data_IF_611251324479
#
_entry.id   IF_611251324479
#
_cell.length_a   1.000
_cell.length_b   1.000
_cell.length_c   1.000
_cell.angle_alpha   90.00
_cell.angle_beta   90.00
_cell.angle_gamma   90.00
#
_symmetry.space_group_name_H-M   'P 1'
#
loop_
_entity.id
_entity.type
_entity.pdbx_description
1 polymer ?
#
# COMPACT_ATOMS: atom_id res chain seq x y z
N UNK A 1 45.25 5.04 -19.79
CA UNK A 1 45.70 3.64 -21.00
C UNK A 1 46.52 2.67 -20.98
N UNK A 2 47.34 3.35 -20.26
CA UNK A 2 48.64 1.99 -19.88
C UNK A 2 48.20 1.19 -18.96
N UNK A 3 47.22 1.24 -17.86
CA UNK A 3 47.06 0.10 -17.07
C UNK A 3 45.97 -0.51 -17.00
N UNK A 4 44.90 -0.47 -18.10
CA UNK A 4 43.88 -0.93 -18.63
C UNK A 4 44.72 -2.00 -19.46
N UNK A 5 45.75 -2.07 -20.52
CA UNK A 5 45.77 -3.55 -21.32
C UNK A 5 46.35 -4.37 -20.65
N UNK A 6 47.15 -3.91 -19.49
CA UNK A 6 47.41 -5.12 -18.55
C UNK A 6 46.67 -5.73 -17.60
N UNK A 7 45.23 -5.54 -17.67
CA UNK A 7 44.27 -6.49 -17.11
C UNK A 7 43.45 -7.31 -18.45
N UNK A 8 43.23 -6.89 -19.03
CA UNK A 8 42.95 -7.74 -20.30
C UNK A 8 43.51 -9.12 -20.87
N UNK A 9 43.98 -9.66 -19.90
CA UNK A 9 44.65 -10.80 -20.06
C UNK A 9 44.60 -11.85 -18.84
N UNK A 10 44.73 -11.27 -18.00
CA UNK A 10 45.28 -11.86 -16.59
C UNK A 10 44.14 -12.31 -15.53
N UNK A 11 42.33 -11.78 -16.06
CA UNK A 11 41.75 -12.35 -14.96
C UNK A 11 40.60 -13.29 -15.57
N UNK A 12 40.51 -14.63 -15.07
CA UNK A 12 39.73 -15.10 -15.57
C UNK A 12 38.20 -15.04 -15.44
N UNK A 13 37.47 -15.03 -16.69
CA UNK A 13 36.20 -14.93 -16.43
C UNK A 13 34.86 -15.34 -15.16
N UNK A 14 35.40 -16.25 -14.25
CA UNK A 14 35.31 -16.98 -13.51
C UNK A 14 35.52 -16.38 -11.89
N UNK A 15 36.33 -15.30 -11.92
CA UNK A 15 36.26 -14.93 -10.28
C UNK A 15 35.25 -14.24 -10.03
N UNK A 16 34.96 -14.69 -8.78
CA UNK A 16 33.68 -14.44 -8.09
C UNK A 16 34.32 -12.95 -7.30
N UNK A 17 33.96 -11.61 -8.06
CA UNK A 17 33.93 -10.06 -7.89
C UNK A 17 34.03 -9.52 -6.51
N UNK A 18 33.36 -10.53 -5.33
CA UNK A 18 33.02 -9.94 -4.07
C UNK A 18 34.37 -9.85 -3.45
N UNK A 19 36.11 -10.46 -3.65
CA UNK A 19 36.54 -9.81 -2.63
C UNK A 19 37.37 -8.91 -3.06
N UNK A 20 37.34 -8.08 -4.18
CA UNK A 20 37.99 -6.98 -4.34
C UNK A 20 37.14 -5.36 -4.05
N UNK A 21 37.88 -4.58 -3.69
CA UNK A 21 37.18 -3.22 -2.91
C UNK A 21 36.56 -3.14 -4.48
N UNK A 22 34.99 -1.94 -4.01
CA UNK A 22 34.29 -1.65 -4.92
C UNK A 22 34.85 -0.59 -5.80
N UNK A 23 36.11 0.20 -5.71
CA UNK A 23 37.16 0.39 -6.65
C UNK A 23 37.53 -0.50 -7.65
N UNK A 24 38.25 -0.99 -6.91
CA UNK A 24 39.19 -2.55 -8.04
C UNK A 24 37.51 -3.16 -8.81
N UNK A 25 36.77 -3.36 -8.30
CA UNK A 25 35.58 -4.08 -9.15
C UNK A 25 34.85 -2.96 -10.34
N UNK A 26 35.56 -1.62 -10.28
CA UNK A 26 35.01 -1.06 -11.01
C UNK A 26 35.77 -0.96 -12.31
N UNK A 27 37.14 -0.90 -12.23
CA UNK A 27 37.77 -1.06 -13.23
C UNK A 27 37.86 -2.15 -13.54
N UNK A 28 37.52 -3.75 -13.02
CA UNK A 28 37.30 -4.49 -13.90
C UNK A 28 36.06 -5.14 -14.19
N UNK A 29 35.09 -4.68 -14.00
CA UNK A 29 33.98 -4.22 -14.88
C UNK A 29 33.94 -3.11 -15.91
N UNK A 30 34.69 -2.11 -16.13
CA UNK A 30 35.04 -1.36 -16.91
C UNK A 30 35.91 -2.16 -18.06
N UNK A 31 36.56 -2.45 -17.90
CA UNK A 31 37.89 -3.26 -18.70
C UNK A 31 37.17 -5.32 -19.08
N UNK A 32 36.30 -5.38 -17.98
CA UNK A 32 35.48 -6.80 -18.75
C UNK A 32 34.25 -6.19 -19.51
N UNK A 33 33.91 -5.17 -20.03
CA UNK A 33 32.46 -5.01 -20.55
C UNK A 33 31.48 -5.38 -19.85
N UNK A 34 31.60 -5.96 -18.53
CA UNK A 34 30.35 -5.88 -17.96
C UNK A 34 29.65 -5.10 -16.68
N UNK A 35 28.38 -5.23 -17.32
CA UNK A 35 27.50 -3.88 -17.00
C UNK A 35 27.72 -3.77 -14.95
N UNK A 36 28.49 -2.89 -14.27
CA UNK A 36 28.25 -2.26 -13.00
C UNK A 36 26.66 -2.54 -12.44
N UNK A 37 26.44 -3.28 -11.45
CA UNK A 37 25.97 -3.55 -10.50
C UNK A 37 25.24 -2.09 -9.99
N UNK A 38 24.16 -1.64 -10.78
CA UNK A 38 23.28 -0.03 -10.01
C UNK A 38 23.92 0.61 -8.38
N UNK A 39 23.95 -0.46 -7.90
CA UNK A 39 24.13 0.11 -6.26
C UNK A 39 25.60 0.04 -5.97
N UNK A 40 26.24 -1.04 -6.97
CA UNK A 40 28.16 -0.57 -6.70
C UNK A 40 28.45 0.67 -7.34
N UNK A 41 27.92 1.25 -7.98
CA UNK A 41 28.31 2.77 -8.82
C UNK A 41 27.83 3.81 -7.65
N UNK A 42 26.35 3.67 -6.48
CA UNK A 42 26.12 4.78 -5.44
C UNK A 42 27.33 4.58 -4.50
N UNK A 43 28.07 3.42 -4.18
CA UNK A 43 28.91 2.65 -3.39
C UNK A 43 30.22 3.24 -3.49
N UNK A 44 30.47 3.55 -4.74
CA UNK A 44 32.02 4.05 -5.16
C UNK A 44 31.91 5.14 -5.12
N UNK A 45 31.02 6.02 -4.70
CA UNK A 45 31.36 7.58 -4.31
C UNK A 45 32.08 7.55 -3.17
N UNK A 46 32.80 9.04 -3.20
CA UNK A 46 33.90 8.87 -1.95
C UNK A 46 33.05 8.34 -0.46
N UNK A 47 33.72 7.91 0.32
CA UNK A 47 33.43 6.83 1.51
C UNK A 47 33.29 8.52 2.62
N UNK A 48 31.65 8.06 2.83
CA UNK A 48 31.32 9.14 4.08
C UNK A 48 31.54 8.49 5.36
N UNK A 49 31.93 9.45 6.59
CA UNK A 49 31.97 8.86 7.60
C UNK A 49 30.75 8.49 8.13
N UNK A 50 30.48 7.87 9.48
CA UNK A 50 29.28 7.17 9.80
C UNK A 50 28.53 8.09 10.38
N UNK A 51 29.66 9.29 10.92
CA UNK A 51 28.72 10.48 11.31
C UNK A 51 27.76 11.53 10.12
N UNK A 52 28.37 11.24 9.12
CA UNK A 52 27.44 11.77 7.72
C UNK A 52 26.55 10.69 7.37
N UNK A 53 26.43 9.47 7.62
CA UNK A 53 25.45 8.86 7.65
C UNK A 53 24.40 8.96 8.35
N UNK A 54 24.69 9.18 9.61
CA UNK A 54 23.50 9.47 10.48
C UNK A 54 23.01 10.53 10.73
N UNK A 55 23.76 11.67 9.98
CA UNK A 55 22.87 12.86 9.86
C UNK A 55 22.07 12.89 8.73
N UNK A 56 22.65 11.71 7.43
CA UNK A 56 21.43 11.62 6.13
C UNK A 56 20.98 11.02 6.55
N UNK A 57 20.46 10.03 7.24
CA UNK A 57 19.52 9.09 7.96
C UNK A 57 18.48 9.76 8.57
N UNK A 58 18.77 10.71 9.10
CA UNK A 58 17.90 11.74 10.29
C UNK A 58 16.87 13.23 9.46
N UNK A 59 17.46 13.29 8.34
CA UNK A 59 17.10 13.92 7.41
C UNK A 59 16.10 13.25 6.15
N UNK A 60 16.63 12.08 6.06
CA UNK A 60 15.79 11.40 5.31
C UNK A 60 14.66 10.65 5.29
N UNK A 61 13.50 10.76 4.94
CA UNK A 61 12.20 10.18 5.15
C UNK A 61 12.60 8.70 4.60
N UNK A 62 11.68 7.87 5.42
CA UNK A 62 11.88 6.39 5.25
C UNK A 62 10.98 6.19 3.92
N UNK A 63 10.00 6.67 3.54
CA UNK A 63 9.33 7.20 2.04
C UNK A 63 9.64 7.91 1.51
N UNK A 64 10.48 8.30 0.52
CA UNK A 64 10.74 9.40 -0.15
C UNK A 64 9.87 10.28 -0.53
N UNK A 65 9.98 11.43 -0.19
CA UNK A 65 9.13 12.59 -0.69
C UNK A 65 8.43 12.19 -2.33
N UNK A 66 7.49 12.47 -2.25
CA UNK A 66 6.55 12.19 -3.68
C UNK A 66 6.85 12.50 -4.91
N UNK A 67 7.34 14.23 -4.63
CA UNK A 67 7.65 14.67 -5.97
C UNK A 67 8.74 14.58 -6.73
N UNK A 68 9.72 14.34 -5.52
CA UNK A 68 11.46 14.26 -5.96
C UNK A 68 10.91 12.54 -6.80
N UNK A 69 10.67 11.38 -6.10
CA UNK A 69 10.21 10.49 -6.23
C UNK A 69 9.50 10.32 -7.61
N UNK A 70 8.52 10.96 -8.08
CA UNK A 70 8.11 11.05 -9.38
C UNK A 70 8.83 12.12 -10.26
N UNK A 71 9.78 12.94 -10.12
CA UNK A 71 10.67 13.58 -11.05
C UNK A 71 12.00 12.12 -11.49
N UNK A 72 12.29 11.62 -10.23
CA UNK A 72 13.25 10.50 -10.44
C UNK A 72 13.08 9.47 -11.56
N UNK A 73 11.19 8.64 -11.19
CA UNK A 73 11.29 7.35 -12.11
C UNK A 73 10.15 7.71 -12.31
N UNK A 74 9.28 8.57 -12.80
CA UNK A 74 7.59 8.97 -13.21
C UNK A 74 6.61 8.78 -12.07
N UNK A 75 5.60 8.79 -12.83
CA UNK A 75 4.45 8.50 -12.19
C UNK A 75 4.03 7.03 -11.42
N UNK A 76 4.98 6.38 -11.68
CA UNK A 76 5.12 4.92 -10.46
C UNK A 76 6.03 5.30 -9.23
N UNK A 77 6.79 6.29 -9.18
CA UNK A 77 7.28 7.54 -7.98
C UNK A 77 6.27 7.68 -6.73
N UNK A 78 4.84 7.44 -6.80
CA UNK A 78 4.25 7.61 -5.94
C UNK A 78 3.74 6.36 -5.47
N UNK A 79 3.97 5.46 -5.95
CA UNK A 79 4.08 3.99 -5.00
C UNK A 79 5.01 3.99 -3.65
N UNK A 80 4.76 3.50 -2.01
CA UNK A 80 5.22 3.26 -1.26
C UNK A 80 6.50 2.77 -1.27
N UNK A 81 6.56 1.60 -1.51
CA UNK A 81 7.60 0.45 -2.10
C UNK A 81 8.64 0.88 -3.08
N UNK A 82 8.54 1.74 -3.73
CA UNK A 82 9.68 2.63 -5.20
C UNK A 82 10.26 3.69 -4.05
N UNK A 83 9.27 4.46 -3.17
CA UNK A 83 9.58 5.86 -2.50
C UNK A 83 10.47 5.04 -1.42
N UNK A 84 10.24 3.96 -0.91
CA UNK A 84 11.29 3.35 -0.12
C UNK A 84 12.60 2.79 -0.20
N UNK A 85 12.46 1.90 -1.50
CA UNK A 85 13.91 1.86 -2.14
C UNK A 85 14.67 2.95 -2.60
N UNK A 86 14.09 4.23 -3.20
CA UNK A 86 14.60 5.23 -3.23
C UNK A 86 15.14 6.10 -2.11
N UNK A 87 14.28 5.96 -1.07
CA UNK A 87 15.36 6.16 0.01
C UNK A 87 16.60 5.61 0.56
N UNK A 88 16.25 3.96 0.32
CA UNK A 88 16.88 3.27 0.51
C UNK A 88 18.69 3.39 -0.38
N UNK A 89 18.16 3.56 -1.50
CA UNK A 89 18.96 3.94 -2.54
C UNK A 89 20.11 4.97 -2.15
N UNK A 90 19.44 6.38 -1.73
CA UNK A 90 19.88 7.18 -1.17
C UNK A 90 21.29 7.04 0.01
N UNK A 91 20.77 6.16 0.92
CA UNK A 91 21.86 5.80 1.86
C UNK A 91 23.25 4.74 1.70
N UNK A 92 22.72 4.79 1.16
CA UNK A 92 24.11 3.23 -0.44
C UNK A 92 25.12 4.25 -0.64
N UNK A 93 24.67 5.61 -1.05
CA UNK A 93 25.80 6.42 -1.39
C UNK A 93 26.76 6.65 -0.42
N UNK A 94 28.25 6.54 -1.65
CA UNK A 94 29.51 6.21 -0.61
C UNK A 94 29.14 5.67 0.49
N UNK A 95 28.54 4.74 0.78
CA UNK A 95 29.26 3.53 2.19
C UNK A 95 28.97 2.60 1.59
N UNK A 96 29.28 1.52 2.83
CA UNK A 96 29.59 0.24 2.75
C UNK A 96 27.96 -1.11 2.94
N UNK A 97 26.79 -0.13 3.43
CA UNK A 97 25.92 -0.93 3.80
C UNK A 97 25.15 -1.80 2.29
N UNK A 98 25.02 -2.71 3.02
CA UNK A 98 24.11 -3.92 1.96
C UNK A 98 22.67 -3.01 1.32
N UNK A 99 22.07 -3.29 0.17
CA UNK A 99 20.60 -2.83 0.27
C UNK A 99 19.70 -3.58 1.49
N UNK A 100 20.18 -4.97 1.85
CA UNK A 100 19.55 -5.28 3.12
C UNK A 100 19.54 -4.73 4.05
N UNK A 101 20.80 -4.25 4.48
CA UNK A 101 21.15 -3.34 5.71
C UNK A 101 20.46 -1.85 5.91
N UNK A 102 20.70 -1.47 4.47
CA UNK A 102 19.63 -0.01 4.34
C UNK A 102 18.66 -0.29 4.16
N UNK A 103 17.79 -1.25 3.99
CA UNK A 103 16.70 -1.39 4.59
C UNK A 103 16.30 -1.07 5.75
N UNK A 104 16.83 -2.28 6.84
CA UNK A 104 16.64 -2.48 7.92
C UNK A 104 17.07 -1.24 8.55
N UNK A 105 17.70 -0.19 7.95
CA UNK A 105 18.10 0.97 9.21
C UNK A 105 17.09 1.72 8.36
N UNK A 106 16.53 1.93 7.54
CA UNK A 106 15.14 2.76 7.37
C UNK A 106 14.20 1.84 7.58
N UNK A 107 14.12 1.24 7.91
CA UNK A 107 12.67 0.49 8.65
C UNK A 107 11.22 0.59 7.88
N UNK A 108 11.99 -0.37 6.57
CA UNK A 108 11.11 -0.19 5.30
C UNK A 108 11.29 -1.60 4.94
N UNK A 109 11.44 -2.84 5.60
CA UNK A 109 11.36 -4.42 6.13
C UNK A 109 9.99 -4.61 4.74
N UNK A 110 8.81 -3.96 5.13
CA UNK A 110 7.73 -4.54 4.57
C UNK A 110 7.27 -3.62 3.35
N UNK A 111 8.05 -3.25 3.05
CA UNK A 111 7.86 -2.24 1.97
C UNK A 111 8.87 -3.05 0.77
N UNK A 112 9.37 -3.93 0.61
CA UNK A 112 10.63 -4.55 -0.63
C UNK A 112 10.04 -4.30 -1.25
N UNK A 113 11.02 -3.60 -2.34
CA UNK A 113 11.09 -3.51 -3.79
C UNK A 113 12.49 -4.17 -4.44
N UNK A 114 12.39 -4.57 -5.56
CA UNK A 114 13.99 -4.79 -6.14
C UNK A 114 14.60 -3.78 -5.93
N UNK A 115 15.27 -3.13 -5.47
CA UNK A 115 16.29 -1.86 -5.74
C UNK A 115 17.22 -2.17 -7.13
N UNK A 116 17.71 -3.50 -6.97
CA UNK A 116 19.05 -3.30 -8.60
C UNK A 116 17.83 -3.14 -9.79
N UNK A 117 16.86 -3.63 -9.67
CA UNK A 117 15.77 -3.94 -10.89
C UNK A 117 15.20 -2.25 -11.20
N UNK A 118 15.08 -1.49 -9.89
CA UNK A 118 14.78 0.06 -10.18
C UNK A 118 15.90 1.11 -10.42
N UNK A 119 17.07 0.61 -10.06
CA UNK A 119 18.40 1.34 -10.63
C UNK A 119 18.92 0.51 -12.13
N UNK A 120 18.49 -0.29 -12.40
CA UNK A 120 18.74 -0.97 -14.04
C UNK A 120 18.00 -0.32 -14.83
N UNK A 121 16.63 -0.22 -14.34
CA UNK A 121 15.52 0.94 -15.43
C UNK A 121 15.20 1.67 -15.31
N UNK A 122 15.81 2.64 -14.01
CA UNK A 122 15.87 4.19 -14.61
C UNK A 122 17.26 4.76 -14.22
N UNK A 123 17.63 5.37 -15.25
CA UNK A 123 19.07 5.89 -15.37
C UNK A 123 19.36 7.26 -14.33
N UNK A 124 19.18 7.14 -12.72
CA UNK A 124 19.14 7.98 -11.97
C UNK A 124 20.16 8.00 -11.07
N UNK A 125 21.28 7.15 -11.29
CA UNK A 125 22.38 6.98 -10.08
C UNK A 125 23.34 8.32 -10.15
N UNK A 126 23.25 9.48 -10.93
CA UNK A 126 23.70 10.47 -10.21
C UNK A 126 22.57 11.39 -9.83
N UNK A 127 21.40 11.52 -9.83
CA UNK A 127 20.55 12.20 -8.96
C UNK A 127 20.47 11.55 -7.77
N UNK A 128 20.84 10.75 -7.49
CA UNK A 128 20.62 10.05 -5.98
C UNK A 128 22.21 10.28 -5.32
N UNK A 129 23.13 10.89 -5.99
CA UNK A 129 24.28 11.03 -5.33
C UNK A 129 24.42 12.50 -4.82
N UNK A 130 23.72 13.77 -6.06
CA UNK A 130 23.11 14.90 -5.88
C UNK A 130 22.44 15.17 -4.29
N UNK A 131 21.65 13.85 -4.17
CA UNK A 131 20.74 13.99 -3.27
C UNK A 131 20.96 13.80 -2.05
N UNK A 132 22.36 12.63 -2.16
CA UNK A 132 22.39 12.68 -0.91
C UNK A 132 23.58 13.60 -0.32
N UNK A 133 24.51 14.22 -1.72
CA UNK A 133 24.63 15.59 -1.16
C UNK A 133 24.74 16.56 -0.50
N UNK A 134 23.18 17.06 -1.22
CA UNK A 134 22.39 18.28 -0.87
C UNK A 134 21.70 18.01 0.80
N UNK A 135 21.37 16.35 1.05
CA UNK A 135 21.27 16.32 2.61
C UNK A 135 22.13 16.13 3.29
N UNK A 136 23.45 16.14 2.87
CA UNK A 136 24.79 16.36 4.10
C UNK A 136 25.34 17.54 3.80
N UNK A 137 24.92 18.41 3.23
CA UNK A 137 25.36 19.59 3.22
C UNK A 137 24.28 20.74 4.88
N UNK A 138 24.56 21.35 5.75
CA UNK A 138 24.14 22.24 6.85
C UNK A 138 23.60 23.15 6.81
N UNK A 139 24.06 23.59 5.25
CA UNK A 139 23.97 25.07 5.35
C UNK A 139 21.74 25.17 4.64
N UNK A 140 21.65 23.86 4.37
CA UNK A 140 20.15 24.02 4.07
C UNK A 140 19.32 23.41 4.65
N UNK A 141 17.95 23.88 4.89
CA UNK A 141 17.04 23.50 6.07
C UNK A 141 16.52 22.26 5.80
N UNK A 142 16.70 21.84 6.74
CA UNK A 142 16.51 20.31 7.21
C UNK A 142 15.61 20.18 8.29
N UNK A 143 14.64 18.77 8.24
CA UNK A 143 13.83 17.94 8.81
C UNK A 143 14.41 16.84 9.71
N UNK A 144 14.45 16.95 11.15
CA UNK A 144 15.46 15.54 11.79
C UNK A 144 13.59 14.73 11.90
N UNK A 145 13.61 13.47 10.52
CA UNK A 145 12.38 12.74 10.58
C UNK A 145 12.76 11.82 12.03
N UNK A 146 14.15 11.23 12.01
CA UNK A 146 15.00 10.49 13.32
C UNK A 146 14.21 10.91 14.59
N UNK A 147 14.19 12.28 15.31
CA UNK A 147 13.78 12.75 16.34
C UNK A 147 12.01 12.66 16.51
N UNK A 148 11.40 13.02 15.01
CA UNK A 148 9.99 13.04 14.53
C UNK A 148 9.82 11.54 14.71
N UNK A 149 10.06 10.52 14.71
CA UNK A 149 9.80 9.32 14.81
C UNK A 149 9.58 9.02 16.28
N UNK A 150 10.55 9.67 16.59
CA UNK A 150 10.37 9.40 18.58
C UNK A 150 9.65 10.06 19.57
N UNK A 151 8.72 11.28 18.74
CA UNK A 151 7.47 12.04 19.04
C UNK A 151 6.21 11.01 19.64
N UNK A 152 5.98 10.64 20.46
CA UNK A 152 4.32 10.31 21.03
C UNK A 152 3.54 11.73 20.26
N UNK A 153 3.11 11.30 18.96
CA UNK A 153 2.18 12.62 18.40
C UNK A 153 0.59 11.95 18.92
N UNK A 154 0.51 13.70 18.81
CA UNK A 154 -1.11 13.83 19.51
C UNK A 154 -1.52 14.85 18.61
N UNK A 155 -2.63 13.76 17.00
CA UNK A 155 -3.12 14.88 16.15
C UNK A 155 -3.77 15.31 16.10
N UNK A 156 -4.15 16.57 15.96
CA UNK A 156 -5.43 17.69 16.29
C UNK A 156 -7.02 17.43 15.22
N UNK A 157 -7.21 16.00 15.17
CA UNK A 157 -7.81 15.58 14.14
C UNK A 157 -8.96 14.71 14.29
N UNK A 158 -9.76 14.83 15.16
CA UNK A 158 -11.41 14.45 16.07
C UNK A 158 -12.20 14.07 14.65
N UNK A 159 -12.53 13.09 14.73
CA UNK A 159 -14.12 12.57 13.91
C UNK A 159 -14.67 13.62 13.35
N UNK A 160 -15.30 14.26 14.27
CA UNK A 160 -16.39 15.51 13.88
C UNK A 160 -15.39 16.75 12.48
N UNK A 161 -14.01 16.60 12.99
CA UNK A 161 -13.21 17.89 12.45
C UNK A 161 -13.01 17.22 10.93
N UNK A 162 -13.10 15.41 11.09
CA UNK A 162 -12.76 15.23 9.91
C UNK A 162 -13.75 15.16 8.79
N UNK A 163 -15.34 15.11 9.54
CA UNK A 163 -16.86 14.76 8.61
C UNK A 163 -16.51 15.78 7.94
N UNK A 164 -16.05 17.37 8.40
CA UNK A 164 -16.06 19.11 8.30
C UNK A 164 -15.42 18.79 7.16
N UNK A 165 -13.77 18.67 6.97
CA UNK A 165 -12.98 18.89 5.79
C UNK A 165 -13.59 17.79 4.66
N UNK A 166 -14.01 16.88 5.18
CA UNK A 166 -14.20 15.76 4.05
C UNK A 166 -15.43 16.23 3.07
N UNK A 167 -16.47 16.83 3.89
CA UNK A 167 -17.77 17.61 3.58
C UNK A 167 -17.64 18.60 2.64
N UNK A 168 -16.36 19.73 3.17
CA UNK A 168 -16.08 20.88 2.52
C UNK A 168 -15.45 20.27 0.77
N UNK A 169 -14.90 19.47 0.46
CA UNK A 169 -14.28 18.83 -0.48
C UNK A 169 -15.56 18.38 -1.30
N UNK A 170 -16.41 17.92 -0.71
CA UNK A 170 -17.71 17.03 -1.39
C UNK A 170 -17.29 15.56 -1.57
N UNK A 171 -16.39 15.07 -0.50
CA UNK A 171 -15.80 13.96 -0.69
C UNK A 171 -16.53 13.32 0.76
N UNK A 172 -17.35 11.83 0.15
CA UNK A 172 -18.39 10.90 1.44
C UNK A 172 -16.71 10.86 2.75
N UNK A 173 -17.06 11.00 4.00
CA UNK A 173 -16.16 10.88 5.12
C UNK A 173 -15.81 9.68 5.23
N UNK A 174 -16.68 8.93 4.85
CA UNK A 174 -16.78 7.32 5.45
C UNK A 174 -17.00 7.29 6.88
N UNK A 175 -16.46 5.96 7.16
CA UNK A 175 -16.50 5.65 8.85
C UNK A 175 -15.72 5.85 9.00
N UNK A 176 -15.09 4.91 10.63
CA UNK A 176 -13.77 5.14 11.48
C UNK A 176 -12.56 4.73 10.49
N UNK A 177 -12.56 3.49 9.69
CA UNK A 177 -11.31 3.35 8.98
C UNK A 177 -11.38 4.46 8.41
N UNK A 178 -11.57 5.66 7.68
CA UNK A 178 -11.27 6.55 6.52
C UNK A 178 -10.92 7.53 7.01
N UNK A 179 -11.37 7.98 8.45
CA UNK A 179 -10.88 8.70 9.84
C UNK A 179 -9.67 8.08 10.40
N UNK A 180 -9.43 7.28 10.66
CA UNK A 180 -8.05 6.63 10.77
C UNK A 180 -6.77 6.58 9.74
N UNK A 181 -7.20 6.28 8.94
CA UNK A 181 -6.57 6.24 7.32
C UNK A 181 -6.05 8.12 7.12
N UNK A 182 -7.01 9.25 7.57
CA UNK A 182 -6.34 10.28 7.43
C UNK A 182 -5.21 10.48 8.32
N UNK A 183 -5.89 10.23 9.59
CA UNK A 183 -4.77 10.17 11.03
C UNK A 183 -3.67 9.75 10.83
N UNK A 184 -3.08 8.48 9.86
CA UNK A 184 -2.32 7.65 9.56
C UNK A 184 -1.53 8.30 8.58
N UNK A 185 -2.14 9.23 7.81
CA UNK A 185 -1.43 9.84 6.16
C UNK A 185 -0.87 11.00 7.28
N UNK A 186 -1.36 11.75 8.27
CA UNK A 186 -0.95 12.90 8.79
C UNK A 186 0.40 12.55 9.46
N UNK A 187 0.37 11.48 10.60
CA UNK A 187 1.09 10.47 10.99
C UNK A 187 2.38 10.70 9.87
N UNK A 188 1.99 9.69 8.88
CA UNK A 188 3.16 9.39 7.60
C UNK A 188 4.47 10.73 7.14
N UNK A 189 3.19 11.79 7.03
CA UNK A 189 4.02 13.17 6.54
C UNK A 189 4.67 13.74 7.81
N UNK A 190 4.20 13.54 9.35
CA UNK A 190 4.84 14.35 10.25
C UNK A 190 6.17 13.18 10.08
N UNK A 191 5.75 11.90 9.98
CA UNK A 191 7.45 11.25 10.31
C UNK A 191 8.15 10.73 9.26
N UNK A 192 7.92 10.99 8.28
CA UNK A 192 8.26 10.31 6.97
C UNK A 192 8.10 8.74 6.58
N UNK A 193 7.74 8.44 8.00
CA UNK A 193 7.45 6.64 7.78
C UNK A 193 6.27 6.28 6.84
N UNK A 194 6.41 5.09 6.96
CA UNK A 194 5.07 4.24 6.36
C UNK A 194 4.50 4.48 7.15
N UNK A 195 2.55 4.73 6.38
CA UNK A 195 1.60 5.04 7.53
C UNK A 195 1.15 3.91 8.19
N UNK A 196 1.94 2.44 7.43
CA UNK A 196 1.56 0.74 8.31
C UNK A 196 2.27 1.28 9.83
N UNK A 197 3.37 1.91 9.97
CA UNK A 197 4.32 2.16 11.19
C UNK A 197 3.44 2.80 12.32
N UNK A 198 2.26 3.26 11.85
CA UNK A 198 1.63 4.26 12.95
C UNK A 198 1.48 3.26 14.38
N UNK A 199 0.83 4.33 15.41
CA UNK A 199 0.69 3.60 15.96
C UNK A 199 -0.34 3.10 16.81
N UNK A 200 -0.45 1.75 17.10
CA UNK A 200 -1.55 0.84 17.46
C UNK A 200 -3.33 1.90 17.48
N UNK A 201 -3.27 2.85 18.32
CA UNK A 201 -4.20 3.55 18.52
C UNK A 201 -5.19 3.86 16.78
N UNK A 202 -4.17 4.23 15.96
CA UNK A 202 -4.43 4.66 14.45
C UNK A 202 -4.57 3.58 13.70
N UNK A 203 -4.50 2.45 14.20
CA UNK A 203 -5.05 0.85 13.55
C UNK A 203 -6.57 0.90 13.05
N UNK A 204 -6.78 -0.06 11.74
CA UNK A 204 -8.21 -0.37 11.85
C UNK A 204 -8.35 -1.37 12.87
N UNK A 205 -9.32 -1.95 13.39
CA UNK A 205 -9.39 -3.48 14.41
C UNK A 205 -8.77 -4.88 13.14
N UNK A 206 -7.82 -5.50 14.03
CA UNK A 206 -7.32 -6.13 13.42
C UNK A 206 -7.91 -7.12 12.61
N UNK A 207 -8.15 -7.61 11.55
CA UNK A 207 -8.62 -8.30 10.21
C UNK A 207 -9.53 -7.78 8.90
N UNK A 208 -9.55 -6.20 9.54
CA UNK A 208 -10.07 -5.33 8.23
C UNK A 208 -9.03 -4.70 7.61
N UNK A 209 -7.71 -4.60 8.03
CA UNK A 209 -6.56 -3.57 7.77
C UNK A 209 -5.59 -4.46 6.62
N UNK A 210 -6.45 -4.16 5.38
CA UNK A 210 -5.60 -5.03 3.83
C UNK A 210 -4.51 -3.57 3.92
N UNK A 211 -3.51 -4.07 3.45
CA UNK A 211 -1.95 -2.42 2.86
C UNK A 211 -2.78 -1.91 1.53
N UNK A 212 -3.47 -2.39 1.03
CA UNK A 212 -3.79 -1.43 -0.10
C UNK A 212 -5.33 -1.03 0.29
N UNK A 213 -5.47 -0.79 1.19
CA UNK A 213 -6.85 0.03 1.37
C UNK A 213 -6.52 1.65 1.77
N UNK A 214 -5.25 1.68 2.74
CA UNK A 214 -4.67 2.43 3.31
C UNK A 214 -4.10 3.48 1.74
N UNK A 215 -3.03 2.78 1.00
CA UNK A 215 -2.54 2.77 0.06
C UNK A 215 -3.80 3.40 -1.33
N UNK A 216 -4.72 3.33 -1.83
CA UNK A 216 -5.32 3.41 -2.34
C UNK A 216 -6.36 5.02 -1.59
N UNK A 217 -6.31 4.63 -0.39
CA UNK A 217 -7.09 6.37 0.14
C UNK A 217 -5.86 7.48 0.06
N UNK A 218 -4.59 6.58 0.33
CA UNK A 218 -3.30 7.93 -0.07
C UNK A 218 -4.09 8.29 -1.82
N UNK A 219 -3.44 7.16 -2.54
CA UNK A 219 -3.93 7.78 -3.93
C UNK A 219 -4.94 8.35 -4.58
N UNK A 220 -6.11 8.24 -3.89
CA UNK A 220 -7.53 8.63 -4.56
C UNK A 220 -7.71 10.03 -3.20
N UNK A 221 -6.59 10.12 -2.68
CA UNK A 221 -7.07 11.65 -1.83
C UNK A 221 -7.01 12.72 -2.62
N UNK A 222 -8.16 13.70 -2.60
CA UNK A 222 -7.98 14.78 -3.57
C UNK A 222 -6.99 16.08 -2.76
N UNK A 223 -6.32 16.84 -3.96
CA UNK A 223 -5.06 17.96 -3.50
C UNK A 223 -5.98 18.79 -2.11
N UNK A 224 -7.16 19.39 -2.20
CA UNK A 224 -7.62 20.14 -1.32
C UNK A 224 -7.99 19.77 0.09
N UNK A 225 -8.12 18.08 -0.18
CA UNK A 225 -7.84 17.45 1.23
C UNK A 225 -6.36 16.87 2.04
N UNK A 226 -5.37 17.11 0.81
CA UNK A 226 -4.08 16.92 1.30
C UNK A 226 -3.75 17.95 2.06
N UNK A 227 -4.29 19.35 1.34
CA UNK A 227 -3.32 20.41 1.91
C UNK A 227 -4.42 20.51 3.15
N UNK A 228 -5.44 20.57 3.36
CA UNK A 228 -6.56 20.46 4.73
C UNK A 228 -5.28 19.25 6.10
N UNK A 229 -5.26 18.48 5.70
CA UNK A 229 -3.99 17.18 6.56
C UNK A 229 -2.85 18.17 7.07
N UNK A 230 -2.30 18.55 5.46
CA UNK A 230 -1.00 19.46 5.91
C UNK A 230 -0.75 20.42 6.80
N UNK A 231 -2.15 21.21 6.90
CA UNK A 231 -2.83 22.09 8.19
C UNK A 231 -2.60 21.81 9.27
N UNK A 232 -3.10 20.06 9.51
CA UNK A 232 -3.21 19.56 10.49
C UNK A 232 -2.34 18.64 11.18
N UNK A 233 -0.82 18.45 9.91
CA UNK A 233 0.41 18.04 10.56
C UNK A 233 0.85 19.69 10.91
N UNK A 234 1.07 20.46 10.36
CA UNK A 234 1.50 22.15 11.29
C UNK A 234 1.27 22.52 12.65
N UNK A 235 -0.41 22.12 12.52
CA UNK A 235 -1.11 21.97 14.43
C UNK A 235 -0.09 21.63 14.69
N UNK A 236 -0.29 19.92 14.45
CA UNK A 236 0.36 18.82 15.09
C UNK A 236 1.96 19.27 15.89
N UNK A 237 2.76 20.33 14.82
CA UNK A 237 4.21 20.54 15.32
C UNK A 237 4.18 21.57 16.17
N UNK A 238 3.36 22.34 15.63
CA UNK A 238 2.92 23.60 17.11
C UNK A 238 2.57 23.14 18.51
N UNK A 239 1.81 22.00 18.56
CA UNK A 239 1.39 21.43 19.44
C UNK A 239 2.39 21.06 20.33
N UNK A 240 3.36 20.39 19.47
CA UNK A 240 4.05 19.38 20.32
C UNK A 240 5.86 20.60 20.11
N UNK A 241 5.60 21.63 19.99
CA UNK A 241 6.64 22.68 20.26
C UNK A 241 7.77 21.98 18.97
N UNK A 242 7.81 22.02 17.57
CA UNK A 242 8.64 21.75 17.29
C UNK A 242 8.75 23.13 16.13
N UNK A 243 9.89 23.49 16.08
CA UNK A 243 9.42 24.49 15.01
C UNK A 243 10.44 24.20 13.54
N UNK A 244 9.82 23.43 12.97
CA UNK A 244 9.86 22.88 11.56
C UNK A 244 9.10 22.77 10.70
N UNK A 245 9.05 23.14 9.35
CA UNK A 245 7.96 22.87 8.72
C UNK A 245 7.76 21.61 8.41
N UNK A 246 6.54 21.38 7.71
CA UNK A 246 5.47 20.11 7.74
C UNK A 246 6.79 18.86 6.95
N UNK A 247 6.97 19.53 5.88
CA UNK A 247 7.83 18.82 4.42
C UNK A 247 8.77 19.73 4.13
N UNK A 248 10.22 19.26 3.84
CA UNK A 248 10.82 20.31 3.06
C UNK A 248 11.36 19.32 2.08
N UNK A 249 10.92 19.58 1.14
CA UNK A 249 11.53 18.80 -0.42
C UNK A 249 11.95 19.45 -0.97
N UNK A 250 13.85 18.84 -1.33
CA UNK A 250 14.69 19.34 -1.74
C UNK A 250 14.14 19.90 -2.86
N UNK A 251 15.06 20.61 -3.98
CA UNK A 251 14.83 21.26 -5.26
C UNK A 251 14.70 19.98 -6.03
N UNK A 252 13.76 20.46 -7.35
CA UNK A 252 13.81 19.28 -8.05
C UNK A 252 14.39 19.15 -8.91
N UNK A 253 15.26 20.28 -9.22
CA UNK A 253 16.20 20.56 -9.67
C UNK A 253 17.56 19.42 -9.98
N UNK A 254 17.79 18.99 -8.43
CA UNK A 254 18.76 17.47 -8.45
C UNK A 254 18.05 16.56 -9.51
N UNK A 255 17.03 16.22 -9.84
CA UNK A 255 16.24 15.02 -10.51
C UNK A 255 16.65 15.37 -11.86
N UNK A 256 16.83 16.45 -12.19
CA UNK A 256 16.90 17.20 -13.43
C UNK A 256 17.79 16.00 -14.51
N UNK A 257 17.63 15.72 -15.56
CA UNK A 257 18.59 14.68 -16.56
C UNK A 257 17.91 13.45 -15.89
N UNK A 258 17.48 13.03 -14.81
CA UNK A 258 16.63 12.11 -14.93
C UNK A 258 15.75 11.28 -16.02
N UNK A 259 15.97 9.94 -16.66
CA UNK A 259 15.03 9.49 -17.96
C UNK A 259 14.43 8.27 -17.27
N UNK A 260 13.06 8.74 -16.80
CA UNK A 260 12.49 7.54 -16.16
C UNK A 260 11.97 6.41 -17.63
N UNK A 261 12.35 5.42 -17.19
CA UNK A 261 11.80 4.30 -18.21
C UNK A 261 10.58 4.68 -18.77
N UNK A 262 10.60 4.87 -20.36
CA UNK A 262 9.49 4.94 -21.04
C UNK A 262 8.20 4.74 -20.07
N UNK A 263 7.86 5.88 -19.78
CA UNK A 263 5.94 5.81 -19.69
C UNK A 263 4.99 4.99 -20.89
N UNK A 264 5.21 4.02 -20.27
CA UNK A 264 3.82 3.37 -20.89
C UNK A 264 2.85 3.72 -20.34
N UNK A 265 2.51 5.19 -21.37
CA UNK A 265 1.08 5.49 -21.12
C UNK A 265 0.48 4.66 -20.39
N UNK A 266 0.16 5.65 -19.36
CA UNK A 266 -1.17 5.60 -18.16
C UNK A 266 -1.99 5.20 -19.09
N UNK A 267 -2.98 4.45 -18.91
CA UNK A 267 -4.18 3.99 -19.06
C UNK A 267 -4.68 5.31 -18.29
N UNK A 268 -5.04 6.53 -18.84
CA UNK A 268 -5.28 7.65 -18.29
C UNK A 268 -5.96 7.28 -16.54
N UNK A 269 -5.66 8.57 -15.81
CA UNK A 269 -6.51 8.38 -14.81
C UNK A 269 -7.97 8.39 -15.12
N UNK A 270 -8.48 7.28 -15.06
CA UNK A 270 -10.13 7.72 -15.29
C UNK A 270 -10.47 8.66 -14.56
N UNK A 271 -10.79 9.72 -15.13
CA UNK A 271 -11.79 11.02 -14.90
C UNK A 271 -12.80 10.31 -14.40
N UNK A 272 -12.70 10.29 -12.60
CA UNK A 272 -13.61 10.31 -11.87
C UNK A 272 -14.61 11.00 -12.14
N UNK A 273 -15.79 10.63 -13.42
CA UNK A 273 -16.67 11.83 -13.51
C UNK A 273 -17.34 12.15 -12.10
N UNK A 274 -17.39 13.43 -11.83
CA UNK A 274 -18.42 13.91 -10.87
C UNK A 274 -19.41 12.80 -10.72
N UNK A 275 -19.58 12.87 -9.45
CA UNK A 275 -20.51 11.94 -9.18
C UNK A 275 -21.29 11.94 -9.08
N UNK A 276 -22.26 11.44 -10.92
CA UNK A 276 -23.05 11.22 -10.85
C UNK A 276 -24.05 10.04 -9.99
N UNK A 277 -24.99 10.11 -9.50
CA UNK A 277 -25.55 9.55 -8.38
C UNK A 277 -26.21 8.16 -9.04
N UNK A 278 -25.50 7.19 -8.85
CA UNK A 278 -26.05 5.58 -9.76
C UNK A 278 -27.61 5.65 -9.59
N UNK A 279 -28.22 6.31 -9.22
CA UNK A 279 -29.38 6.20 -9.66
C UNK A 279 -30.02 7.01 -10.77
N UNK A 280 -29.30 7.45 -11.90
CA UNK A 280 -29.37 7.80 -12.56
C UNK A 280 -29.33 6.18 -14.18
N UNK A 281 -28.92 5.22 -13.59
CA UNK A 281 -28.79 4.37 -14.42
C UNK A 281 -29.97 3.01 -14.15
N UNK A 282 -30.72 3.31 -12.92
CA UNK A 282 -31.48 1.74 -12.39
C UNK A 282 -32.73 2.49 -12.74
N UNK A 283 -33.70 1.63 -13.40
CA UNK A 283 -34.53 1.93 -13.40
C UNK A 283 -35.29 2.04 -12.00
N UNK A 284 -36.89 2.33 -12.05
CA UNK A 284 -37.88 2.45 -10.94
C UNK A 284 -37.41 1.56 -10.07
N UNK A 285 -37.45 1.56 -8.99
CA UNK A 285 -37.06 0.78 -7.31
C UNK A 285 -38.03 -0.36 -7.62
N UNK A 286 -39.52 -0.33 -8.02
CA UNK A 286 -40.31 -1.51 -7.98
C UNK A 286 -39.95 -2.60 -9.07
N UNK A 287 -38.93 -1.93 -10.27
CA UNK A 287 -38.78 -2.98 -11.16
C UNK A 287 -37.43 -3.64 -10.95
N UNK A 288 -36.58 -2.69 -10.17
CA UNK A 288 -35.50 -3.41 -9.35
C UNK A 288 -35.85 -4.34 -8.10
N UNK A 289 -37.32 -4.23 -7.48
CA UNK A 289 -37.38 -5.03 -6.54
C UNK A 289 -38.29 -6.44 -7.15
N UNK A 290 -38.58 -6.23 -8.34
CA UNK A 290 -39.07 -7.42 -8.76
C UNK A 290 -38.09 -8.31 -9.35
N UNK A 291 -36.92 -7.71 -10.18
CA UNK A 291 -36.08 -8.39 -10.55
C UNK A 291 -35.35 -9.18 -9.53
N UNK A 292 -35.05 -8.61 -8.02
CA UNK A 292 -34.81 -9.07 -6.82
C UNK A 292 -35.61 -10.44 -6.49
N UNK A 293 -37.06 -9.83 -6.44
CA UNK A 293 -37.66 -11.30 -5.78
C UNK A 293 -37.68 -12.54 -7.02
N UNK A 294 -37.80 -12.21 -8.49
CA UNK A 294 -37.56 -13.55 -9.09
C UNK A 294 -35.82 -13.90 -8.85
N UNK A 295 -34.88 -13.18 -8.93
CA UNK A 295 -33.72 -13.85 -9.00
C UNK A 295 -33.07 -14.37 -7.12
N UNK A 296 -34.14 -13.68 -6.40
CA UNK A 296 -33.59 -13.88 -4.62
C UNK A 296 -32.10 -13.44 -4.87
N UNK A 297 -31.27 -12.62 -5.49
CA UNK A 297 -29.95 -12.33 -5.14
C UNK A 297 -29.68 -10.89 -5.56
N UNK A 298 -29.26 -9.81 -4.93
CA UNK A 298 -28.99 -8.64 -5.02
C UNK A 298 -27.43 -8.56 -5.71
N UNK A 299 -26.76 -9.92 -5.93
CA UNK A 299 -25.47 -9.99 -6.84
C UNK A 299 -25.86 -10.06 -7.91
N UNK A 300 -26.77 -10.96 -8.63
CA UNK A 300 -27.36 -11.07 -10.43
C UNK A 300 -28.14 -9.92 -10.84
N UNK A 301 -29.16 -9.27 -9.87
CA UNK A 301 -29.56 -7.79 -9.81
C UNK A 301 -28.13 -6.65 -10.49
N UNK A 302 -27.24 -6.76 -9.50
CA UNK A 302 -26.41 -6.09 -9.81
C UNK A 302 -25.30 -6.58 -11.13
N UNK A 303 -25.07 -7.48 -11.44
CA UNK A 303 -24.71 -8.12 -12.99
C UNK A 303 -25.63 -7.14 -14.02
N UNK A 304 -26.87 -8.27 -13.83
CA UNK A 304 -28.02 -7.55 -14.89
C UNK A 304 -27.98 -5.86 -15.28
N UNK A 305 -27.86 -4.95 -14.42
CA UNK A 305 -27.87 -3.54 -14.32
C UNK A 305 -26.64 -3.05 -14.32
N UNK A 306 -25.34 -3.94 -14.47
CA UNK A 306 -23.91 -3.26 -14.44
C UNK A 306 -24.07 -2.21 -13.18
N UNK A 307 -24.45 -2.48 -12.28
CA UNK A 307 -24.00 -1.63 -11.49
C UNK A 307 -23.78 -2.61 -9.42
N UNK A 308 -22.79 -1.92 -8.56
CA UNK A 308 -22.97 -2.34 -7.10
C UNK A 308 -24.05 -2.86 -7.16
N UNK A 309 -23.76 -3.63 -6.10
CA UNK A 309 -24.52 -4.43 -5.25
C UNK A 309 -25.32 -3.34 -4.02
N UNK A 310 -24.23 -2.43 -3.50
CA UNK A 310 -24.53 -1.27 -2.89
C UNK A 310 -25.19 -0.75 -3.64
N UNK A 311 -25.27 0.06 -4.28
CA UNK A 311 -26.22 0.95 -5.71
C UNK A 311 -27.64 0.35 -5.43
N UNK A 312 -27.77 -0.57 -5.41
CA UNK A 312 -29.42 -1.33 -5.58
C UNK A 312 -29.71 -1.60 -4.07
N UNK A 313 -29.01 -2.11 -3.13
CA UNK A 313 -29.48 -1.93 -2.05
C UNK A 313 -30.05 -0.37 -1.50
N UNK A 314 -28.95 0.47 -1.84
CA UNK A 314 -29.69 1.91 -1.52
C UNK A 314 -30.50 2.60 -2.31
N UNK A 315 -30.84 1.68 -3.22
CA UNK A 315 -31.79 2.64 -4.13
C UNK A 315 -33.32 2.02 -3.96
N UNK A 316 -33.28 0.57 -3.26
CA UNK A 316 -34.56 -0.05 -2.72
C UNK A 316 -34.76 0.35 -1.72
N UNK A 317 -33.59 0.23 -0.70
CA UNK A 317 -34.05 1.15 0.76
C UNK A 317 -34.41 2.26 1.04
N UNK A 318 -33.76 3.75 -0.24
CA UNK A 318 -34.70 5.01 -0.19
C UNK A 318 -35.94 4.77 -0.32
N UNK A 319 -36.76 3.64 -1.64
CA UNK A 319 -38.13 3.65 -1.93
C UNK A 319 -38.83 2.88 -0.70
N UNK A 320 -38.08 2.47 0.32
CA UNK A 320 -38.91 1.48 1.57
C UNK A 320 -39.13 0.63 0.89
N UNK A 321 -38.40 -0.50 0.22
CA UNK A 321 -38.26 -1.37 -0.42
C UNK A 321 -37.64 -2.40 0.15
N UNK A 322 -38.24 -3.74 1.03
CA UNK A 322 -37.54 -4.47 1.68
C UNK A 322 -36.83 -5.26 0.89
N UNK A 323 -35.45 -5.10 1.68
CA UNK A 323 -34.51 -6.32 0.89
C UNK A 323 -34.29 -7.70 2.05
N UNK A 324 -34.68 -8.74 1.89
CA UNK A 324 -34.61 -9.56 2.87
C UNK A 324 -33.32 -9.71 2.99
N UNK A 325 -32.64 -10.40 4.46
CA UNK A 325 -31.33 -10.06 4.45
C UNK A 325 -31.55 -12.42 4.82
N UNK A 326 -30.64 -12.73 3.78
CA UNK A 326 -30.78 -13.53 3.65
C UNK A 326 -29.64 -14.61 4.40
N UNK A 327 -30.00 -14.47 5.61
CA UNK A 327 -29.75 -15.06 6.69
C UNK A 327 -30.37 -16.20 7.17
N UNK A 328 -31.32 -16.77 6.65
CA UNK A 328 -32.05 -17.66 6.98
C UNK A 328 -32.29 -18.53 5.84
N UNK A 329 -31.53 -18.55 4.86
CA UNK A 329 -31.93 -19.55 3.91
C UNK A 329 -30.17 -20.29 4.12
N UNK A 330 -30.09 -21.24 5.18
CA UNK A 330 -29.78 -22.46 5.03
C UNK A 330 -29.58 -23.50 6.16
N UNK A 331 -30.70 -23.42 6.46
CA UNK A 331 -31.45 -24.52 7.05
C UNK A 331 -31.93 -25.85 5.69
N UNK A 332 -31.82 -26.12 4.99
CA UNK A 332 -31.95 -27.06 3.86
C UNK A 332 -32.64 -27.92 5.39
N UNK A 333 -34.50 -27.93 5.29
CA UNK A 333 -35.65 -28.80 6.15
C UNK A 333 -35.88 -29.63 5.54
N UNK A 334 -34.39 -30.92 6.09
CA UNK A 334 -34.58 -32.44 6.19
C UNK A 334 -35.69 -32.61 7.11
N UNK A 335 -36.42 -33.40 6.50
CA UNK A 335 -37.62 -33.56 7.09
C UNK A 335 -37.53 -34.38 7.50
N UNK A 336 -37.70 -34.17 9.23
CA UNK A 336 -37.56 -34.91 10.51
C UNK A 336 -38.13 -36.86 10.65
N UNK A 337 -39.41 -36.55 10.20
CA UNK A 337 -39.91 -37.74 9.73
C UNK A 337 -39.52 -38.81 8.97
N UNK A 338 -39.28 -38.40 7.51
CA UNK A 338 -38.55 -38.97 6.84
C UNK A 338 -36.89 -39.52 7.25
N UNK A 339 -36.11 -38.64 7.48
CA UNK A 339 -34.73 -38.99 8.09
C UNK A 339 -34.84 -40.18 9.49
N UNK A 340 -36.23 -39.81 10.01
CA UNK A 340 -36.58 -41.23 11.16
C UNK A 340 -36.74 -42.56 10.80
N UNK A 341 -37.36 -41.92 10.04
CA UNK A 341 -37.84 -43.59 8.87
C UNK A 341 -36.39 -44.28 7.68
N UNK A 342 -35.43 -43.44 7.12
CA UNK A 342 -34.37 -43.82 6.62
C UNK A 342 -32.92 -44.06 7.50
N UNK A 343 -33.55 -43.66 8.69
CA UNK A 343 -31.79 -44.32 9.31
C UNK A 343 -32.37 -45.43 10.44
N UNK A 344 -33.78 -45.43 11.30
CA UNK A 344 -33.89 -46.24 12.38
C UNK A 344 -34.71 -46.95 11.78
N UNK A 345 -35.99 -47.38 10.67
CA UNK A 345 -36.97 -48.01 10.34
C UNK A 345 -35.87 -49.19 9.01
N UNK A 346 -35.56 -48.26 8.11
CA UNK A 346 -34.99 -48.59 7.31
C UNK A 346 -33.19 -49.47 7.25
N UNK A 347 -32.21 -48.58 8.46
CA UNK A 347 -31.46 -48.77 8.61
C UNK A 347 -30.24 -48.73 7.54
N UNK A 348 -30.95 -47.46 6.76
CA UNK A 348 -29.95 -47.05 5.47
C UNK A 348 -28.37 -46.54 6.27
N UNK A 349 -27.19 -46.60 5.43
CA UNK A 349 -26.33 -45.83 5.81
C UNK A 349 -26.32 -43.97 5.88
N UNK A 350 -25.60 -43.76 6.41
CA UNK A 350 -25.81 -42.08 6.54
C UNK A 350 -25.32 -41.44 5.15
N UNK A 351 -24.12 -42.05 4.74
CA UNK A 351 -23.57 -41.99 3.27
C UNK A 351 -24.85 -41.68 2.36
N UNK A 352 -25.33 -42.56 1.98
CA UNK A 352 -26.96 -43.33 0.99
C UNK A 352 -27.71 -42.40 1.41
N UNK A 353 -28.03 -42.11 2.68
CA UNK A 353 -29.23 -40.89 3.36
C UNK A 353 -28.53 -39.47 2.86
N UNK A 354 -27.56 -39.29 2.72
CA UNK A 354 -26.68 -37.60 2.24
C UNK A 354 -26.92 -37.58 0.93
N UNK A 355 -26.73 -38.46 0.18
CA UNK A 355 -26.95 -38.25 -1.17
C UNK A 355 -28.57 -38.81 -1.67
N UNK A 356 -28.97 -39.48 -0.98
CA UNK A 356 -30.72 -39.05 -1.21
C UNK A 356 -31.34 -37.54 -1.02
N UNK A 357 -30.89 -36.78 0.23
CA UNK A 357 -31.28 -35.63 0.44
C UNK A 357 -30.33 -35.02 -0.09
N UNK A 358 -29.33 -35.29 -1.23
CA UNK A 358 -28.60 -34.00 -1.79
C UNK A 358 -28.12 -32.90 -0.51
N UNK A 359 -27.71 -33.63 0.23
CA UNK A 359 -26.77 -33.18 1.38
C UNK A 359 -25.51 -33.51 2.08
N UNK A 360 -24.83 -32.49 2.27
CA UNK A 360 -23.91 -32.90 2.96
C UNK A 360 -23.43 -34.31 4.34
N UNK A 361 -22.89 -35.48 4.49
CA UNK A 361 -22.86 -36.34 5.53
C UNK A 361 -22.83 -35.46 6.82
N UNK A 362 -22.14 -34.41 7.01
CA UNK A 362 -22.05 -33.65 8.44
C UNK A 362 -23.42 -32.69 8.48
N UNK A 363 -24.70 -32.79 7.36
CA UNK A 363 -25.62 -31.76 7.55
C UNK A 363 -26.45 -32.99 8.08
N UNK A 364 -26.49 -34.20 7.56
CA UNK A 364 -27.29 -35.20 8.28
C UNK A 364 -27.10 -36.14 10.00
N UNK A 365 -25.67 -35.45 9.94
CA UNK A 365 -25.37 -36.00 11.25
C UNK A 365 -25.69 -35.14 12.27
N UNK A 366 -25.73 -33.55 12.04
CA UNK A 366 -26.16 -32.72 12.92
C UNK A 366 -27.93 -32.90 12.89
N UNK A 367 -28.66 -32.95 11.79
CA UNK A 367 -29.75 -33.39 12.22
C UNK A 367 -30.39 -34.47 12.69
N UNK A 368 -29.71 -35.41 12.65
CA UNK A 368 -30.09 -36.72 13.66
C UNK A 368 -29.42 -36.55 14.79
N UNK A 369 -28.90 -35.50 15.44
CA UNK A 369 -27.67 -35.38 16.97
C UNK A 369 -29.30 -34.26 17.10
N UNK A 370 -29.76 -33.22 16.71
CA UNK A 370 -30.82 -32.43 16.51
C UNK A 370 -32.53 -33.06 17.15
N UNK A 371 -32.27 -34.21 16.39
CA UNK A 371 -33.38 -35.29 16.89
C UNK A 371 -33.41 -36.40 17.83
N UNK A 372 -32.02 -36.22 18.87
CA UNK A 372 -31.82 -37.23 19.87
C UNK A 372 -31.63 -38.49 19.25
N UNK A 373 -31.59 -39.01 18.03
CA UNK A 373 -31.23 -40.07 17.35
C UNK A 373 -29.95 -40.73 17.56
N UNK A 374 -29.50 -41.66 18.38
CA UNK A 374 -28.32 -42.05 18.70
C UNK A 374 -27.67 -43.04 17.53
N UNK A 375 -26.53 -42.18 17.19
CA UNK A 375 -25.63 -42.63 16.05
C UNK A 375 -25.50 -44.13 16.64
N UNK A 376 -25.22 -45.02 14.97
CA UNK A 376 -24.77 -46.36 14.86
C UNK A 376 -23.29 -46.25 14.80
#
# INVERSE_FOLDING_TARGET
>A
DCALRTIEGVIPADIVYSRFSPMMQGVIAEATGTARRPTSRLQSVRQVSDTALERRRSRLPAILWEEMSCALVGPDGRYARRRAALSEAVLLVGTRLTHTEARILNGTQHLAEDLSHLLAKNDITEQLIRLAQYLDDDQHPHIDYERRRRVAWKIPLSAKRWVKLANRVGVHPGGVARHRHAMRYVYATLTGESGHRAPAPLHSRPGNEQLGHYERFVHDLPSALRDDLHLIAAEALCLHEIDEPVTVVPPLTIAEGAIPARTVARRSPKQIPPGQPARAKLPAPEVVHERYRELGSLALVAERYEVSKHAISDHLRAAGLPVERRNKFRRRDIDPEWLRRMYVDEKKPQREIAALAHAGMATIQRHLDALGIRRR
#
